data_IF_204349172130
#
_entry.id   IF_204349172130
#
_cell.length_a   1.000
_cell.length_b   1.000
_cell.length_c   1.000
_cell.angle_alpha   90.00
_cell.angle_beta   90.00
_cell.angle_gamma   90.00
#
_symmetry.space_group_name_H-M   'P 1'
#
loop_
_entity.id
_entity.type
_entity.pdbx_description
1 polymer ?
#
# COMPACT_ATOMS: atom_id res chain seq x y z
N UNK A 1 18.89 -2.32 -6.29
CA UNK A 1 19.27 -3.27 -4.73
C UNK A 1 19.54 -2.39 -3.56
N UNK A 2 19.17 -2.80 -2.92
CA UNK A 2 19.75 -1.98 -1.48
C UNK A 2 20.19 -3.20 -0.76
N UNK A 3 21.62 -2.72 0.13
CA UNK A 3 22.20 -3.54 1.02
C UNK A 3 22.44 -2.72 2.02
N UNK A 4 22.23 -3.91 3.87
CA UNK A 4 22.60 -3.03 4.28
C UNK A 4 23.70 -3.74 5.05
N UNK A 5 24.79 -2.97 5.37
CA UNK A 5 26.61 -3.52 5.80
C UNK A 5 26.20 -3.17 7.29
N UNK A 6 26.09 -4.22 8.30
CA UNK A 6 26.14 -4.11 9.72
C UNK A 6 27.83 -4.62 10.41
N UNK A 7 27.64 -4.02 11.59
CA UNK A 7 28.63 -4.19 12.36
C UNK A 7 29.01 -6.42 12.19
N UNK A 8 28.35 -7.08 11.70
CA UNK A 8 28.57 -8.63 11.52
C UNK A 8 29.05 -8.59 9.74
N UNK A 9 28.90 -7.80 8.90
CA UNK A 9 29.68 -7.86 7.60
C UNK A 9 30.66 -8.00 7.62
N UNK A 10 31.43 -9.24 7.67
CA UNK A 10 33.17 -9.43 8.32
C UNK A 10 33.87 -9.07 6.20
N UNK A 11 34.57 -8.48 6.08
CA UNK A 11 35.64 -9.09 4.83
C UNK A 11 35.00 -9.96 3.62
N UNK A 12 34.70 -11.12 4.52
CA UNK A 12 34.66 -12.26 3.52
C UNK A 12 33.16 -12.28 3.55
N UNK A 13 32.28 -11.79 4.17
CA UNK A 13 30.96 -11.39 3.37
C UNK A 13 30.80 -10.72 2.43
N UNK A 14 31.54 -9.45 2.30
CA UNK A 14 31.83 -8.56 1.40
C UNK A 14 32.28 -8.85 -0.05
N UNK A 15 33.34 -9.44 0.08
CA UNK A 15 34.16 -10.13 -0.96
C UNK A 15 33.01 -11.60 -1.70
N UNK A 16 32.33 -11.91 -1.04
CA UNK A 16 31.32 -12.87 -1.39
C UNK A 16 30.37 -12.37 -2.42
N UNK A 17 29.71 -10.86 -1.48
CA UNK A 17 28.54 -10.40 -2.30
C UNK A 17 29.07 -9.83 -3.47
N UNK A 18 30.29 -9.05 -3.55
CA UNK A 18 31.26 -8.45 -4.84
C UNK A 18 31.12 -9.37 -6.08
N UNK A 19 31.80 -10.82 -5.78
CA UNK A 19 31.79 -11.59 -6.65
C UNK A 19 30.73 -12.28 -7.05
N UNK A 20 29.71 -12.44 -6.28
CA UNK A 20 28.34 -12.46 -6.87
C UNK A 20 27.35 -11.98 -7.69
N UNK A 21 27.85 -10.47 -7.28
CA UNK A 21 27.56 -8.99 -8.29
C UNK A 21 28.35 -9.46 -9.59
N UNK A 22 29.38 -9.65 -9.57
CA UNK A 22 30.36 -9.42 -10.71
C UNK A 22 30.24 -10.53 -11.79
N UNK A 23 29.57 -11.79 -11.00
CA UNK A 23 29.28 -13.36 -11.81
C UNK A 23 27.80 -13.15 -12.38
N UNK A 24 27.05 -12.48 -12.17
CA UNK A 24 25.73 -11.54 -12.46
C UNK A 24 25.84 -10.75 -13.30
N UNK A 25 26.75 -9.72 -13.85
CA UNK A 25 26.78 -8.90 -14.92
C UNK A 25 27.49 -9.53 -15.81
N UNK A 26 28.55 -10.78 -15.68
CA UNK A 26 29.13 -11.77 -16.60
C UNK A 26 27.95 -12.14 -16.97
N UNK A 27 27.17 -13.14 -16.22
CA UNK A 27 25.90 -13.72 -16.80
C UNK A 27 24.67 -12.92 -17.59
N UNK A 28 24.79 -12.15 -17.74
CA UNK A 28 23.22 -11.21 -17.83
C UNK A 28 23.27 -10.75 -18.94
N UNK A 29 24.75 -10.55 -19.96
CA UNK A 29 24.87 -9.78 -20.91
C UNK A 29 24.51 -8.41 -21.16
N UNK A 30 24.37 -7.93 -22.28
CA UNK A 30 24.43 -6.43 -22.79
C UNK A 30 22.72 -6.65 -23.14
N UNK A 31 22.20 -6.47 -21.96
CA UNK A 31 20.15 -6.66 -21.62
C UNK A 31 20.42 -4.79 -22.02
N UNK A 32 19.39 -4.47 -22.81
CA UNK A 32 19.37 -3.06 -22.89
C UNK A 32 18.26 -2.73 -21.77
N UNK A 33 18.69 -1.54 -21.28
CA UNK A 33 17.23 -1.64 -20.09
C UNK A 33 15.83 -1.62 -20.60
N UNK A 34 14.75 -2.16 -20.27
CA UNK A 34 13.56 -2.65 -20.60
C UNK A 34 12.75 -0.93 -20.28
N UNK A 35 12.26 -0.57 -20.86
CA UNK A 35 11.91 1.04 -20.75
C UNK A 35 11.24 0.83 -18.93
N UNK A 36 11.84 0.42 -18.14
CA UNK A 36 10.37 0.86 -17.13
C UNK A 36 10.22 2.10 -16.93
N UNK A 37 8.33 2.58 -17.60
CA UNK A 37 7.78 3.31 -17.49
C UNK A 37 7.31 3.29 -16.00
N UNK A 38 8.17 4.84 -15.40
CA UNK A 38 8.66 4.70 -13.68
C UNK A 38 6.60 4.79 -13.16
N UNK A 39 6.22 3.98 -12.52
CA UNK A 39 5.08 4.42 -11.81
C UNK A 39 4.83 5.86 -11.49
N UNK A 40 4.16 6.61 -12.30
CA UNK A 40 4.56 8.17 -11.86
C UNK A 40 3.33 8.17 -10.69
N UNK A 41 3.93 8.36 -9.22
CA UNK A 41 3.20 8.32 -8.22
C UNK A 41 3.16 9.70 -7.87
N UNK A 42 2.83 11.01 -9.10
CA UNK A 42 2.28 12.13 -8.59
C UNK A 42 0.33 11.92 -8.35
N UNK A 43 -0.47 10.85 -8.27
CA UNK A 43 -1.35 10.26 -8.22
C UNK A 43 -1.91 10.58 -6.20
N UNK A 44 -0.79 10.45 -5.52
CA UNK A 44 -0.85 9.91 -4.23
C UNK A 44 -1.47 11.66 -3.45
N UNK A 45 -2.49 11.78 -3.78
CA UNK A 45 -3.34 12.66 -2.88
C UNK A 45 -3.86 12.11 -1.64
N UNK A 46 -3.08 12.06 -0.46
CA UNK A 46 -4.02 11.88 0.77
C UNK A 46 -5.00 12.11 1.44
N UNK A 47 -6.05 11.11 1.36
CA UNK A 47 -7.55 11.47 1.89
C UNK A 47 -7.40 11.28 3.46
N UNK A 48 -8.58 11.60 3.57
CA UNK A 48 -8.91 11.67 5.31
C UNK A 48 -9.15 10.69 5.91
N UNK A 49 -8.77 10.79 7.36
CA UNK A 49 -8.96 9.39 8.22
C UNK A 49 -10.06 9.89 8.71
N UNK A 50 -11.31 8.88 8.99
CA UNK A 50 -12.94 9.54 9.44
C UNK A 50 -12.83 8.44 10.60
N UNK A 51 -12.28 8.00 10.72
CA UNK A 51 -12.48 7.24 12.70
C UNK A 51 -10.83 6.77 12.82
N UNK A 52 -11.16 6.80 14.13
CA UNK A 52 -9.69 6.33 14.56
C UNK A 52 -9.45 4.82 14.21
N UNK A 53 -7.92 4.63 13.80
CA UNK A 53 -7.27 3.51 13.05
C UNK A 53 -7.53 2.06 13.79
N UNK A 54 -7.51 2.12 14.95
CA UNK A 54 -7.18 1.17 15.99
C UNK A 54 -8.88 0.65 15.87
N UNK A 55 -9.76 1.23 16.08
CA UNK A 55 -11.17 0.67 15.86
C UNK A 55 -12.04 0.31 15.06
N UNK A 56 -11.44 1.18 14.03
CA UNK A 56 -11.29 0.89 12.17
C UNK A 56 -11.25 -0.59 12.13
N UNK A 57 -10.03 -0.69 12.49
CA UNK A 57 -9.11 -2.39 12.14
C UNK A 57 -10.21 -3.51 12.63
N UNK A 58 -10.53 -3.60 14.02
CA UNK A 58 -11.25 -4.85 14.84
C UNK A 58 -12.72 -4.35 14.11
N UNK A 59 -13.43 -3.58 13.41
CA UNK A 59 -14.66 -3.34 13.01
C UNK A 59 -14.41 -5.20 12.23
N UNK A 60 -16.03 -6.13 12.02
CA UNK A 60 -16.44 -6.72 11.22
C UNK A 60 -16.31 -6.28 9.92
N UNK A 61 -16.79 -5.55 9.37
CA UNK A 61 -17.12 -4.80 7.79
C UNK A 61 -17.18 -5.70 7.23
N UNK A 62 -17.20 -5.68 5.67
CA UNK A 62 -17.57 -6.43 4.45
C UNK A 62 -16.50 -6.02 3.29
N UNK A 63 -16.46 -7.52 2.38
CA UNK A 63 -15.54 -7.13 1.56
C UNK A 63 -16.38 -6.89 0.31
N UNK A 64 -15.86 -6.08 -0.40
CA UNK A 64 -16.14 -5.26 -1.83
C UNK A 64 -15.19 -5.33 -2.39
N UNK A 65 -15.56 -5.60 -3.95
CA UNK A 65 -14.45 -5.25 -4.98
C UNK A 65 -14.49 -3.60 -5.05
N UNK A 66 -12.78 -3.45 -5.55
CA UNK A 66 -11.74 -2.59 -5.58
C UNK A 66 -12.99 -1.58 -6.31
N UNK A 67 -13.24 -1.27 -7.01
CA UNK A 67 -14.02 -0.37 -8.21
C UNK A 67 -14.97 0.08 -7.09
N UNK A 68 -15.72 -0.91 -6.15
CA UNK A 68 -17.12 -0.19 -5.36
C UNK A 68 -16.71 0.45 -4.63
N UNK A 69 -15.51 0.66 -4.35
CA UNK A 69 -14.84 0.79 -2.84
C UNK A 69 -14.67 2.89 -2.68
N UNK A 70 -14.73 3.29 -3.65
CA UNK A 70 -14.85 4.71 -3.42
C UNK A 70 -16.16 5.13 -2.63
N UNK A 71 -15.22 6.21 -1.99
CA UNK A 71 -15.88 6.75 -0.89
C UNK A 71 -16.00 6.28 0.80
N UNK A 72 -15.91 4.69 0.60
CA UNK A 72 -16.09 3.25 1.84
C UNK A 72 -14.58 3.92 2.41
N UNK A 73 -14.94 3.38 4.05
CA UNK A 73 -14.06 3.20 4.93
C UNK A 73 -12.71 2.20 4.77
N UNK A 74 -11.77 2.18 4.96
CA UNK A 74 -10.76 1.03 4.47
C UNK A 74 -11.02 0.33 5.61
N UNK A 75 -10.98 -1.67 6.24
CA UNK A 75 -10.80 -2.00 7.20
C UNK A 75 -9.59 -2.09 7.65
N UNK A 76 -8.94 -2.48 6.19
CA UNK A 76 -7.58 -3.01 6.66
C UNK A 76 -6.72 -2.37 5.70
N UNK A 77 -4.95 -2.48 6.07
CA UNK A 77 -3.76 -1.01 5.52
C UNK A 77 -3.66 -2.62 4.12
N UNK A 78 -3.77 -1.40 3.23
CA UNK A 78 -3.62 -1.72 1.79
C UNK A 78 -1.84 -1.52 1.48
N UNK A 79 -0.78 -2.08 0.57
CA UNK A 79 -0.15 -1.58 0.56
C UNK A 79 0.76 -2.56 -0.56
N UNK A 80 1.12 -1.81 -1.75
CA UNK A 80 1.54 -2.26 -2.58
C UNK A 80 3.37 -2.32 -2.58
N UNK A 81 4.28 -3.27 -3.32
CA UNK A 81 5.10 -3.71 -2.80
C UNK A 81 5.81 -4.34 -4.47
N UNK A 82 7.09 -3.37 -4.92
CA UNK A 82 7.69 -2.32 -4.69
C UNK A 82 6.54 -1.05 -4.53
N UNK A 83 6.01 0.24 -3.34
CA UNK A 83 7.32 0.74 -3.01
C UNK A 83 7.55 -0.29 -1.02
N UNK A 84 6.16 -0.80 -0.98
CA UNK A 84 6.17 -1.45 0.31
C UNK A 84 5.86 -0.21 1.72
N UNK A 85 5.00 0.56 0.93
CA UNK A 85 4.36 1.98 1.64
C UNK A 85 3.50 1.97 1.76
N UNK A 86 2.30 1.78 2.88
CA UNK A 86 0.79 1.56 2.53
C UNK A 86 -0.12 2.85 1.69
N UNK A 87 -0.28 2.14 1.03
CA UNK A 87 -1.51 3.30 0.61
C UNK A 87 -2.98 3.48 0.99
N UNK A 88 -3.64 2.71 1.77
CA UNK A 88 -4.67 2.51 2.77
C UNK A 88 -4.36 2.22 4.03
N UNK A 89 -4.45 2.69 5.07
CA UNK A 89 -4.85 2.52 7.01
C UNK A 89 -6.01 2.13 6.74
N UNK A 90 -6.49 1.54 8.07
CA UNK A 90 -7.48 1.52 8.37
C UNK A 90 -8.21 2.46 9.22
N UNK A 91 -9.91 2.70 8.81
CA UNK A 91 -9.90 4.39 9.42
C UNK A 91 -10.29 4.99 8.14
N UNK A 92 -9.69 4.98 7.14
CA UNK A 92 -9.24 6.16 6.34
C UNK A 92 -10.34 6.21 5.01
N UNK A 93 -10.74 7.39 4.34
CA UNK A 93 -11.67 7.16 3.09
C UNK A 93 -10.84 6.76 1.95
N UNK A 94 -11.55 5.47 1.05
CA UNK A 94 -10.98 5.12 0.02
C UNK A 94 -11.53 6.54 -0.97
N UNK A 95 -10.65 7.01 -1.58
CA UNK A 95 -10.80 8.02 -2.53
C UNK A 95 -10.60 6.82 -3.88
N UNK A 96 -11.21 8.03 -5.28
CA UNK A 96 -10.68 7.54 -6.81
C UNK A 96 -9.36 7.45 -6.99
N UNK A 97 -8.59 8.14 -6.48
CA UNK A 97 -7.06 8.49 -7.10
C UNK A 97 -6.40 7.25 -6.31
N UNK A 98 -6.87 6.64 -5.10
CA UNK A 98 -6.07 5.61 -4.68
C UNK A 98 -6.94 4.25 -4.94
N UNK A 99 -7.52 4.11 -6.10
CA UNK A 99 -8.05 2.98 -6.67
C UNK A 99 -7.79 3.28 -7.84
N UNK A 100 -7.46 4.19 -8.65
CA UNK A 100 -6.60 4.33 -10.07
C UNK A 100 -5.02 3.63 -9.35
N UNK A 101 -4.72 3.82 -8.39
CA UNK A 101 -3.33 4.02 -8.28
C UNK A 101 -3.26 2.11 -7.93
N UNK A 102 -4.40 1.81 -7.08
CA UNK A 102 -3.84 -0.13 -7.13
C UNK A 102 -4.28 -0.91 -8.05
N UNK A 103 -5.10 -0.02 -8.87
CA UNK A 103 -5.40 -0.91 -10.52
C UNK A 103 -4.04 -0.44 -11.12
N UNK A 104 -3.30 0.39 -11.34
CA UNK A 104 -1.99 0.50 -11.84
C UNK A 104 -0.83 -0.48 -11.49
N UNK A 105 -0.67 -0.32 -9.93
CA UNK A 105 -0.10 -1.45 -9.54
C UNK A 105 -0.17 -2.58 -9.52
N UNK A 106 -1.67 -3.40 -9.77
CA UNK A 106 -2.14 -4.59 -10.24
C UNK A 106 -1.57 -4.93 -11.75
N UNK A 107 -1.75 -4.22 -13.04
CA UNK A 107 -2.01 -3.89 -14.02
C UNK A 107 -0.10 -4.19 -14.64
N UNK A 108 0.95 -3.68 -13.37
CA UNK A 108 1.84 -3.99 -12.88
C UNK A 108 2.22 -5.12 -12.76
N UNK A 109 1.77 -6.05 -12.31
CA UNK A 109 1.92 -7.16 -11.35
C UNK A 109 2.54 -6.88 -10.37
N UNK A 110 2.03 -5.67 -9.76
CA UNK A 110 3.54 -5.35 -8.39
C UNK A 110 2.44 -6.26 -7.37
N UNK A 111 2.91 -6.88 -6.08
CA UNK A 111 2.71 -7.48 -5.24
C UNK A 111 1.57 -6.67 -4.36
N UNK A 112 0.48 -7.02 -3.69
CA UNK A 112 -0.61 -5.85 -3.07
C UNK A 112 -0.93 -6.49 -1.78
N UNK A 113 -0.34 -6.25 -0.62
CA UNK A 113 -0.57 -6.67 0.50
C UNK A 113 -2.30 -6.33 0.76
N UNK A 114 -3.15 -6.75 1.40
CA UNK A 114 -4.23 -6.53 1.68
C UNK A 114 -5.49 -6.44 0.65
N UNK A 115 -4.87 -6.90 -0.16
CA UNK A 115 -6.11 -6.63 -1.33
C UNK A 115 -6.00 -8.12 -2.00
N UNK A 116 -7.28 -8.74 -1.70
CA UNK A 116 -7.46 -10.38 -2.07
C UNK A 116 -8.60 -10.64 -3.33
N UNK A 117 -8.09 -10.97 -4.47
CA UNK A 117 -8.92 -11.47 -5.89
C UNK A 117 -9.43 -9.64 -5.90
N UNK A 118 -8.92 -8.64 -6.04
CA UNK A 118 -9.28 -7.36 -6.58
C UNK A 118 -10.57 -7.11 -5.61
N UNK A 119 -10.57 -7.42 -4.28
CA UNK A 119 -11.50 -7.22 -3.09
C UNK A 119 -10.38 -6.73 -2.24
N UNK A 120 -11.25 -5.52 -1.17
CA UNK A 120 -11.22 -5.28 0.05
C UNK A 120 -11.85 -5.20 1.04
N UNK A 121 -11.37 -4.97 2.59
CA UNK A 121 -12.16 -5.05 3.66
C UNK A 121 -12.54 -3.80 3.70
N UNK A 122 -13.96 -2.94 3.82
CA UNK A 122 -14.58 -1.88 4.26
C UNK A 122 -15.32 -1.72 5.44
N UNK A 123 -15.81 -0.46 5.70
CA UNK A 123 -16.58 -0.71 7.53
C UNK A 123 -18.12 -0.46 6.20
N UNK A 124 -19.03 -1.19 7.37
CA UNK A 124 -20.49 -1.58 7.26
C UNK A 124 -21.05 -0.56 7.63
N UNK A 125 -22.27 -0.04 7.30
CA UNK A 125 -23.37 1.13 7.52
C UNK A 125 -23.47 0.81 9.48
N UNK A 126 -23.52 -0.17 9.47
CA UNK A 126 -23.51 -0.34 10.81
C UNK A 126 -22.01 -0.17 11.64
N UNK A 127 -21.30 -0.45 11.19
CA UNK A 127 -19.68 -0.57 11.85
C UNK A 127 -19.75 0.96 12.07
N UNK A 128 -19.91 2.07 11.30
CA UNK A 128 -19.58 3.80 10.83
C UNK A 128 -20.59 3.91 11.69
N UNK A 129 -22.35 3.24 12.04
CA UNK A 129 -23.14 4.02 13.02
C UNK A 129 -22.18 3.92 14.59
N UNK A 130 -21.93 2.54 14.66
CA UNK A 130 -21.53 1.95 15.54
C UNK A 130 -20.07 2.83 16.05
N UNK A 131 -18.99 3.26 15.48
CA UNK A 131 -17.94 3.83 15.97
C UNK A 131 -18.27 5.16 15.95
N UNK A 132 -19.37 5.74 15.21
CA UNK A 132 -19.97 7.42 15.67
C UNK A 132 -20.41 7.49 16.92
N UNK A 133 -21.24 6.16 17.59
CA UNK A 133 -22.15 6.31 18.77
C UNK A 133 -20.56 6.18 19.69
N UNK A 134 -19.92 5.35 19.65
CA UNK A 134 -19.10 5.20 20.54
C UNK A 134 -17.66 6.25 20.42
N UNK A 135 -18.04 7.52 19.69
CA UNK A 135 -17.27 8.85 19.52
C UNK A 135 -15.62 8.70 19.16
N UNK A 136 -15.92 7.32 18.13
CA UNK A 136 -14.37 7.41 17.36
C UNK A 136 -13.91 8.13 16.16
N UNK A 137 -15.04 9.00 15.75
CA UNK A 137 -14.71 9.70 14.72
C UNK A 137 -14.08 10.91 14.66
N UNK A 138 -13.36 11.14 14.15
CA UNK A 138 -12.31 12.00 13.96
C UNK A 138 -12.45 12.91 13.13
N UNK A 139 -12.96 14.84 14.18
CA UNK A 139 -13.30 15.86 14.01
C UNK A 139 -12.47 16.82 13.07
N UNK A 140 -11.17 16.69 12.89
CA UNK A 140 -10.72 17.50 11.97
C UNK A 140 -10.93 17.25 10.53
N UNK A 141 -11.99 16.36 10.00
CA UNK A 141 -12.20 16.08 8.50
C UNK A 141 -13.08 18.12 8.32
N UNK A 142 -12.32 19.29 8.29
CA UNK A 142 -13.16 20.31 8.02
C UNK A 142 -13.72 20.30 7.04
N UNK A 143 -14.90 20.15 7.03
CA UNK A 143 -16.55 20.59 5.85
C UNK A 143 -15.63 21.43 5.55
N UNK A 144 -14.89 22.37 4.60
CA UNK A 144 -14.47 23.36 3.48
C UNK A 144 -13.37 23.46 3.08
N UNK A 145 -12.84 23.05 1.84
CA UNK A 145 -12.17 23.83 0.65
C UNK A 145 -12.66 23.28 -0.88
#
# INVERSE_FOLDING_TARGET
>A
MTVLITIGATHSKLNRLFLALENIEQMSGNRSPSKSSGIDDSFLKLSPIKFVPRFAFYSEGEVIPLRDAADRVSVHMVTPYPPGIPLLVPGQIISKEMIEALNHYRDFQVEIHGLTEGKLKVLTAADEARLEADGYRILDVDEDE
#
